data_IF_690194669839
#
_entry.id   IF_690194669839
#
_cell.length_a   1.000
_cell.length_b   1.000
_cell.length_c   1.000
_cell.angle_alpha   90.00
_cell.angle_beta   90.00
_cell.angle_gamma   90.00
#
_symmetry.space_group_name_H-M   'P 1'
#
loop_
_entity.id
_entity.type
_entity.pdbx_description
1 polymer ?
#
# COMPACT_ATOMS: atom_id res chain seq x y z
N UNK A 1 -4.30 -20.12 -8.08
CA UNK A 1 -4.81 -19.88 -6.69
C UNK A 1 -4.69 -18.36 -6.39
N UNK A 2 -5.53 -18.42 -5.65
CA UNK A 2 -5.69 -16.50 -5.15
C UNK A 2 -4.45 -16.46 -4.26
N UNK A 3 -4.20 -15.34 -4.86
CA UNK A 3 -3.39 -14.43 -4.19
C UNK A 3 -2.91 -12.99 -3.47
N UNK A 4 -2.22 -12.36 -2.53
CA UNK A 4 -2.52 -11.25 -1.84
C UNK A 4 -1.26 -10.78 -2.44
N UNK A 5 -0.89 -9.87 -3.13
CA UNK A 5 -0.10 -8.87 -3.15
C UNK A 5 0.06 -7.58 -2.57
N UNK A 6 1.34 -7.40 -2.01
CA UNK A 6 1.92 -6.17 -1.57
C UNK A 6 2.59 -5.66 -2.13
N UNK A 7 2.22 -4.13 -2.50
CA UNK A 7 2.72 -2.77 -3.35
C UNK A 7 3.28 -2.08 -2.51
N UNK A 8 4.41 -2.02 -2.17
CA UNK A 8 4.99 -0.56 -1.26
C UNK A 8 6.36 -0.29 -1.60
N UNK A 9 6.36 1.22 -1.05
CA UNK A 9 7.72 1.71 -1.49
C UNK A 9 7.51 3.55 -1.00
N UNK A 10 8.18 4.10 -1.13
CA UNK A 10 8.23 5.66 -0.73
C UNK A 10 7.28 6.50 -0.97
N UNK A 11 6.69 6.98 0.09
CA UNK A 11 4.92 8.15 -0.44
C UNK A 11 6.13 9.18 -1.20
N UNK A 12 4.72 9.31 -2.48
CA UNK A 12 5.25 10.33 -3.12
C UNK A 12 5.39 9.45 -4.55
N UNK A 13 6.19 8.03 -4.86
CA UNK A 13 6.40 7.52 -5.55
C UNK A 13 5.32 7.37 -6.87
N UNK A 14 3.98 7.43 -6.58
CA UNK A 14 2.73 7.26 -7.17
C UNK A 14 2.01 5.53 -7.29
N UNK A 15 2.35 5.04 -6.14
CA UNK A 15 1.70 3.58 -5.75
C UNK A 15 0.14 3.69 -6.08
N UNK A 16 -0.45 4.41 -5.36
CA UNK A 16 -2.12 4.71 -5.71
C UNK A 16 -2.26 4.53 -7.35
N UNK A 17 -1.24 5.58 -8.27
CA UNK A 17 -1.70 5.54 -9.63
C UNK A 17 -1.55 4.53 -10.44
N UNK A 18 -0.19 3.63 -9.99
CA UNK A 18 0.25 2.56 -10.78
C UNK A 18 -0.67 1.41 -10.38
N UNK A 19 -1.33 0.86 -9.01
CA UNK A 19 -2.36 0.55 -8.68
C UNK A 19 -3.77 0.75 -9.92
N UNK A 20 -3.96 1.79 -9.81
CA UNK A 20 -5.43 1.84 -10.18
C UNK A 20 -5.19 1.55 -11.43
N UNK A 21 -3.96 1.68 -12.76
CA UNK A 21 -3.80 1.03 -13.78
C UNK A 21 -3.78 -0.25 -13.89
N UNK A 22 -2.82 -0.91 -12.52
CA UNK A 22 -3.24 -2.38 -12.78
C UNK A 22 -4.25 -3.34 -12.66
N UNK A 23 -5.39 -2.52 -11.74
CA UNK A 23 -6.88 -2.82 -11.69
C UNK A 23 -7.70 -2.85 -13.06
N UNK A 24 -6.98 -1.85 -13.81
CA UNK A 24 -8.10 -1.97 -14.86
C UNK A 24 -7.00 -3.21 -16.14
N UNK A 25 -6.06 -3.35 -15.91
CA UNK A 25 -5.40 -4.30 -16.79
C UNK A 25 -5.75 -5.94 -16.11
N UNK A 26 -5.65 -5.72 -15.20
CA UNK A 26 -6.16 -7.33 -14.56
C UNK A 26 -7.70 -8.05 -13.67
N UNK A 27 -8.48 -7.78 -14.63
CA UNK A 27 -9.41 -7.97 -14.24
C UNK A 27 -10.04 -9.22 -13.20
N UNK A 28 -10.02 -9.06 -12.08
CA UNK A 28 -10.56 -9.77 -10.69
C UNK A 28 -9.49 -9.51 -9.59
N UNK A 29 -8.71 -8.66 -9.69
CA UNK A 29 -7.65 -8.63 -8.76
C UNK A 29 -8.70 -6.80 -8.41
N UNK A 30 -8.45 -7.51 -7.06
CA UNK A 30 -9.24 -6.34 -6.02
C UNK A 30 -8.26 -5.43 -5.19
N UNK A 31 -8.35 -4.18 -5.24
CA UNK A 31 -7.71 -3.31 -3.90
C UNK A 31 -8.58 -3.41 -2.55
N UNK A 32 -7.65 -4.03 -1.49
CA UNK A 32 -8.38 -4.22 0.02
C UNK A 32 -8.63 -2.71 0.73
N UNK A 33 -9.44 -3.02 1.08
CA UNK A 33 -10.12 -1.91 2.20
C UNK A 33 -9.26 -1.93 3.10
N UNK A 34 -8.57 -0.94 3.51
CA UNK A 34 -8.26 -0.82 5.35
C UNK A 34 -9.28 0.08 5.81
N UNK A 35 -8.93 -0.79 7.43
CA UNK A 35 -9.43 -0.07 8.29
C UNK A 35 -8.75 1.07 8.91
N UNK A 36 -9.46 2.16 9.15
CA UNK A 36 -9.03 3.56 10.13
C UNK A 36 -9.60 4.27 11.52
N UNK A 37 -8.73 4.30 12.12
CA UNK A 37 -10.08 5.45 13.39
C UNK A 37 -10.50 6.63 12.80
N UNK A 38 -9.71 7.50 11.92
CA UNK A 38 -9.91 8.70 11.51
C UNK A 38 -11.13 8.60 11.36
N UNK A 39 -12.19 9.70 11.27
CA UNK A 39 -13.02 9.80 11.35
C UNK A 39 -13.71 9.92 9.45
N UNK A 40 -14.74 9.59 9.36
CA UNK A 40 -15.23 9.28 7.43
C UNK A 40 -15.33 11.04 6.86
N UNK A 41 -14.79 10.92 5.77
CA UNK A 41 -14.79 12.59 4.98
C UNK A 41 -15.99 12.51 4.51
N UNK A 42 -16.59 13.83 3.90
CA UNK A 42 -18.08 13.32 3.73
C UNK A 42 -18.51 12.69 2.18
N UNK A 43 -17.49 12.57 1.36
CA UNK A 43 -17.98 11.56 0.31
C UNK A 43 -17.53 9.80 0.10
N UNK A 44 -16.71 9.54 1.90
CA UNK A 44 -16.05 8.36 1.84
C UNK A 44 -17.17 7.54 2.64
N UNK A 45 -17.44 6.43 2.19
CA UNK A 45 -18.51 5.13 2.90
C UNK A 45 -17.81 4.12 3.15
N UNK A 46 -17.66 4.01 4.49
CA UNK A 46 -17.65 2.48 5.06
C UNK A 46 -18.16 1.39 4.06
N UNK A 47 -17.01 0.25 4.40
CA UNK A 47 -16.66 -0.60 3.96
C UNK A 47 -16.23 -0.65 2.23
N UNK A 48 -16.60 0.46 1.69
CA UNK A 48 -16.03 0.73 0.63
C UNK A 48 -14.83 1.35 0.06
N UNK A 49 -14.56 2.51 1.14
CA UNK A 49 -13.05 3.56 1.21
C UNK A 49 -12.30 3.15 2.15
N UNK A 50 -12.47 2.68 3.39
CA UNK A 50 -12.31 2.24 4.60
C UNK A 50 -13.36 1.41 5.71
N UNK A 51 -12.96 0.59 6.70
CA UNK A 51 -13.39 0.24 7.58
C UNK A 51 -13.17 1.39 9.13
N UNK A 52 -14.44 2.24 9.30
CA UNK A 52 -14.13 3.07 10.11
C UNK A 52 -13.91 2.60 11.27
N UNK A 53 -13.27 2.68 12.01
CA UNK A 53 -13.23 1.93 13.50
C UNK A 53 -13.21 2.62 14.82
N UNK A 54 -13.84 2.84 15.98
CA UNK A 54 -13.16 3.66 16.96
C UNK A 54 -12.32 3.15 17.84
N UNK A 55 -11.44 4.18 18.45
CA UNK A 55 -10.36 3.85 18.74
C UNK A 55 -10.21 2.28 20.07
N UNK A 56 -11.20 1.98 20.81
CA UNK A 56 -11.24 0.85 21.81
C UNK A 56 -11.36 -0.20 20.80
N UNK A 57 -12.23 -0.02 20.11
CA UNK A 57 -12.09 -1.73 18.60
C UNK A 57 -10.91 -1.97 17.81
N UNK A 58 -10.30 -0.35 17.30
CA UNK A 58 -9.37 -0.79 17.25
C UNK A 58 -8.04 -1.58 17.80
N UNK A 59 -8.04 -1.31 18.84
CA UNK A 59 -7.05 -1.49 20.39
C UNK A 59 -7.50 -3.45 20.15
N UNK A 60 -9.04 -3.37 20.47
CA UNK A 60 -9.39 -5.03 20.69
C UNK A 60 -9.09 -5.82 19.27
N UNK A 61 -9.03 -5.03 18.02
CA UNK A 61 -8.56 -5.79 17.10
C UNK A 61 -7.28 -6.28 16.85
N UNK A 62 -6.28 -5.28 17.37
CA UNK A 62 -4.89 -5.42 17.04
C UNK A 62 -4.35 -6.86 18.45
N UNK A 63 -4.68 -6.63 19.23
CA UNK A 63 -4.68 -7.30 20.99
C UNK A 63 -4.75 -8.76 20.35
N UNK A 64 -6.07 -8.73 19.53
CA UNK A 64 -6.31 -10.33 19.09
C UNK A 64 -6.25 -10.47 18.05
N UNK A 65 -4.77 -10.01 17.15
CA UNK A 65 -4.14 -10.73 15.84
C UNK A 65 -4.73 -10.90 14.66
N UNK A 66 -6.03 -9.42 14.96
CA UNK A 66 -6.97 -9.43 13.88
C UNK A 66 -6.83 -8.79 12.38
N UNK A 67 -5.56 -8.02 12.94
CA UNK A 67 -4.59 -7.23 11.13
C UNK A 67 -3.48 -8.21 10.69
N UNK A 68 -3.71 -8.10 9.64
CA UNK A 68 -2.34 -8.47 9.07
C UNK A 68 -1.08 -7.24 8.87
N UNK A 69 -1.10 -6.55 8.96
CA UNK A 69 -0.47 -5.14 9.73
C UNK A 69 -1.33 -3.99 9.93
N UNK A 70 -0.64 -3.20 11.10
CA UNK A 70 -1.09 -2.06 11.42
C UNK A 70 -0.12 -0.74 11.37
N UNK A 71 -0.44 0.21 11.48
CA UNK A 71 0.49 1.35 11.61
C UNK A 71 -0.43 2.81 12.41
N UNK A 72 0.44 3.64 13.32
CA UNK A 72 0.07 4.90 13.64
C UNK A 72 0.42 5.79 12.27
N UNK A 73 -0.06 6.67 11.78
CA UNK A 73 0.47 7.75 10.34
C UNK A 73 -0.63 8.97 10.99
N UNK A 74 -0.21 10.28 11.22
CA UNK A 74 -0.85 11.64 11.52
C UNK A 74 -1.79 11.17 12.51
N UNK A 75 -1.82 10.66 13.68
CA UNK A 75 -2.11 10.55 15.00
C UNK A 75 -3.17 9.70 14.93
N UNK A 76 -3.70 8.54 13.72
CA UNK A 76 -4.67 7.78 13.04
C UNK A 76 -4.28 6.81 12.99
N UNK A 77 -4.63 5.30 13.11
CA UNK A 77 -4.23 4.28 12.87
C UNK A 77 -4.75 3.72 12.04
N UNK A 78 -4.08 2.68 11.18
CA UNK A 78 -4.26 2.34 9.85
C UNK A 78 -4.29 0.97 10.30
N UNK A 79 -5.25 -0.21 9.26
CA UNK A 79 -4.37 -1.58 9.39
C UNK A 79 -5.19 -2.19 8.59
N UNK A 80 -4.72 -3.42 7.87
CA UNK A 80 -5.13 -3.97 7.08
C UNK A 80 -5.79 -5.60 7.83
N UNK A 81 -7.63 -5.78 7.44
CA UNK A 81 -8.07 -6.68 8.16
C UNK A 81 -7.96 -8.32 7.70
N UNK A 82 -7.55 -9.18 8.52
CA UNK A 82 -6.97 -10.42 8.29
C UNK A 82 -8.37 -10.66 7.79
N UNK A 83 -9.29 -10.61 8.26
CA UNK A 83 -10.50 -11.81 7.85
C UNK A 83 -11.38 -11.55 6.53
N UNK A 84 -11.06 -9.77 6.08
CA UNK A 84 -11.38 -9.26 4.79
C UNK A 84 -10.40 -9.93 3.66
N UNK A 85 -9.45 -9.68 4.00
CA UNK A 85 -8.62 -10.66 2.40
C UNK A 85 -8.49 -12.09 2.29
N UNK A 86 -8.76 -13.06 3.62
CA UNK A 86 -8.96 -14.55 4.12
C UNK A 86 -10.04 -14.21 2.98
N UNK A 87 -11.78 -13.64 3.47
CA UNK A 87 -13.23 -14.21 2.73
C UNK A 87 -12.69 -13.51 1.29
N UNK A 88 -12.08 -12.78 0.73
CA UNK A 88 -11.79 -12.39 -0.70
C UNK A 88 -10.67 -13.33 -1.22
N UNK A 89 -9.78 -14.20 -0.76
CA UNK A 89 -9.12 -15.41 -0.95
C UNK A 89 -10.14 -16.77 -1.29
N UNK A 90 -10.53 -16.98 -0.27
CA UNK A 90 -11.99 -17.90 -0.35
C UNK A 90 -12.88 -17.99 -1.49
N UNK A 91 -13.38 -16.12 -2.06
CA UNK A 91 -13.91 -16.43 -2.83
C UNK A 91 -13.19 -16.74 -4.00
N UNK A 92 -11.43 -17.35 -4.18
CA UNK A 92 -11.34 -17.14 -5.56
C UNK A 92 -10.59 -15.63 -5.69
N UNK A 93 -10.83 -15.00 -5.07
CA UNK A 93 -10.11 -13.04 -6.01
C UNK A 93 -8.63 -12.82 -4.99
N UNK A 94 -7.96 -12.50 -6.19
CA UNK A 94 -6.59 -12.08 -5.41
C UNK A 94 -6.42 -10.53 -5.17
N UNK A 95 -5.82 -10.10 -4.48
CA UNK A 95 -5.92 -9.01 -3.34
C UNK A 95 -4.81 -8.24 -3.57
N UNK A 96 -4.87 -6.81 -3.73
CA UNK A 96 -4.15 -6.00 -3.69
C UNK A 96 -3.73 -5.07 -1.87
N UNK A 97 -2.66 -5.03 -1.57
CA UNK A 97 -2.11 -4.24 -0.21
C UNK A 97 -1.31 -2.97 -0.50
N UNK A 98 -1.82 -2.19 -0.81
CA UNK A 98 -1.31 -0.77 -0.49
C UNK A 98 -0.73 -0.18 0.61
N UNK A 99 0.05 -0.53 1.05
CA UNK A 99 0.93 -0.05 1.87
C UNK A 99 2.19 0.12 2.64
N UNK A 100 2.67 1.16 3.24
CA UNK A 100 4.34 1.34 4.08
C UNK A 100 5.04 0.30 3.99
N UNK A 101 6.13 0.36 3.94
CA UNK A 101 7.06 -0.13 4.25
C UNK A 101 7.15 -0.98 5.56
N UNK A 102 6.84 -0.61 6.51
CA UNK A 102 6.83 -1.10 8.29
C UNK A 102 5.72 -2.30 7.88
N UNK A 103 4.54 -2.07 6.93
CA UNK A 103 2.74 -3.02 6.70
C UNK A 103 3.58 -4.15 6.07
N UNK A 104 4.38 -3.65 4.73
CA UNK A 104 5.05 -5.03 4.12
C UNK A 104 5.65 -5.68 5.31
N UNK A 105 6.46 -5.70 6.40
CA UNK A 105 7.28 -6.11 6.97
C UNK A 105 6.49 -7.05 7.70
N UNK A 106 4.98 -6.75 8.20
CA UNK A 106 4.51 -6.76 8.86
C UNK A 106 3.67 -8.44 8.27
N UNK A 107 2.89 -7.75 7.25
CA UNK A 107 2.61 -8.82 6.40
C UNK A 107 3.49 -10.08 5.42
N UNK A 108 4.93 -9.85 5.80
CA UNK A 108 5.34 -11.03 5.40
C UNK A 108 5.65 -11.89 6.50
N UNK A 109 5.39 -11.56 7.73
CA UNK A 109 5.72 -12.59 9.18
C UNK A 109 3.83 -12.82 8.90
N UNK A 110 3.30 -12.16 8.96
CA UNK A 110 1.73 -12.97 8.81
C UNK A 110 1.37 -13.64 7.97
N UNK A 111 1.57 -13.57 6.54
CA UNK A 111 1.40 -14.17 5.46
C UNK A 111 2.48 -14.73 4.34
N UNK A 112 3.41 -15.46 4.54
CA UNK A 112 4.58 -15.51 3.99
C UNK A 112 4.52 -15.91 2.53
N UNK A 113 3.27 -16.18 2.28
CA UNK A 113 3.12 -16.47 0.82
C UNK A 113 2.68 -15.28 -0.10
N UNK A 114 2.83 -13.83 1.15
CA UNK A 114 2.07 -12.91 0.11
C UNK A 114 3.88 -12.97 -0.89
N UNK A 115 2.96 -12.10 -2.68
CA UNK A 115 4.19 -11.72 -3.26
C UNK A 115 4.17 -10.30 -2.87
N UNK A 116 5.74 -9.66 -2.68
CA UNK A 116 6.04 -7.80 -2.53
C UNK A 116 6.25 -7.97 -3.38
N UNK A 117 6.39 -6.46 -3.46
CA UNK A 117 6.77 -5.42 -4.92
C UNK A 117 7.24 -4.26 -4.18
N UNK A 118 7.97 -3.91 -4.55
CA UNK A 118 8.60 -2.20 -3.83
C UNK A 118 8.74 -1.58 -5.21
N UNK A 119 8.16 -0.41 -5.48
CA UNK A 119 8.13 0.53 -6.49
C UNK A 119 9.16 1.42 -5.58
N UNK A 120 10.20 1.99 -6.47
CA UNK A 120 10.80 2.72 -6.78
C UNK A 120 11.40 4.42 -7.62
N UNK A 121 11.49 4.98 -6.93
CA UNK A 121 11.28 6.33 -8.11
C UNK A 121 12.64 5.79 -8.94
N UNK A 122 12.36 6.39 -10.36
CA UNK A 122 13.97 6.33 -11.08
C UNK A 122 15.05 7.11 -10.37
N UNK A 123 15.17 8.25 -9.93
CA UNK A 123 16.25 8.75 -9.22
C UNK A 123 15.41 9.86 -7.95
N UNK A 124 16.26 10.11 -7.21
CA UNK A 124 15.66 11.17 -6.07
C UNK A 124 14.98 12.45 -6.28
N UNK A 125 15.60 12.91 -7.82
CA UNK A 125 15.07 14.27 -8.06
C UNK A 125 13.77 14.36 -8.64
N UNK A 126 13.35 13.31 -8.98
CA UNK A 126 11.86 12.70 -10.10
C UNK A 126 11.16 12.29 -8.56
N UNK A 127 11.05 12.04 -7.85
CA UNK A 127 10.86 12.01 -6.94
C UNK A 127 9.95 13.21 -6.13
N UNK A 128 11.36 14.19 -5.66
CA UNK A 128 11.16 15.73 -5.32
C UNK A 128 9.96 16.48 -6.09
N UNK A 129 10.31 16.05 -7.45
CA UNK A 129 9.57 16.95 -8.42
C UNK A 129 7.82 16.49 -8.47
N UNK A 130 7.96 15.43 -8.51
CA UNK A 130 6.31 14.60 -7.66
C UNK A 130 6.00 15.13 -6.92
N UNK A 131 6.53 15.17 -5.52
CA UNK A 131 6.42 16.10 -4.52
C UNK A 131 5.90 17.48 -4.46
N UNK A 132 6.67 18.04 -5.24
CA UNK A 132 6.10 19.69 -5.41
C UNK A 132 5.09 19.56 -6.42
N UNK A 133 4.70 19.04 -7.32
CA UNK A 133 3.57 19.00 -8.32
C UNK A 133 2.71 18.71 -7.64
N UNK A 134 2.12 17.88 -6.89
CA UNK A 134 1.34 17.60 -5.77
C UNK A 134 0.59 19.19 -4.86
N UNK A 135 1.51 20.18 -4.87
CA UNK A 135 1.02 21.55 -4.69
C UNK A 135 0.75 21.70 -3.65
N UNK A 136 0.69 20.52 -2.47
CA UNK A 136 -0.03 20.88 -1.01
C UNK A 136 0.74 20.87 0.33
N UNK A 137 1.94 21.45 -0.17
CA UNK A 137 3.27 20.69 0.72
C UNK A 137 4.15 22.20 0.99
N UNK A 138 4.38 22.86 2.15
CA UNK A 138 5.93 23.33 2.25
C UNK A 138 7.08 23.17 1.76
N UNK A 139 8.09 24.08 1.31
CA UNK A 139 9.49 22.97 1.37
C UNK A 139 9.79 22.68 2.09
N UNK A 140 9.78 22.89 3.57
CA UNK A 140 10.53 21.94 4.61
C UNK A 140 9.48 20.46 4.83
N UNK A 141 8.18 20.79 4.66
CA UNK A 141 7.53 19.59 4.33
C UNK A 141 7.87 18.24 3.43
N UNK A 142 8.33 19.09 2.21
CA UNK A 142 9.05 18.51 1.34
C UNK A 142 10.27 17.70 1.35
N UNK A 143 11.16 18.62 1.86
CA UNK A 143 12.43 18.10 2.33
C UNK A 143 12.35 16.95 3.43
N UNK A 144 11.72 17.24 4.65
CA UNK A 144 11.25 16.11 5.56
C UNK A 144 10.72 14.58 4.64
N UNK A 145 9.84 15.00 4.14
CA UNK A 145 8.97 13.77 3.06
C UNK A 145 10.32 12.71 2.68
N UNK A 146 11.19 13.76 1.49
CA UNK A 146 12.49 13.14 0.76
C UNK A 146 13.30 12.29 1.92
N UNK A 147 13.95 13.17 3.29
CA UNK A 147 14.71 12.29 4.07
C UNK A 147 13.98 11.27 4.98
N UNK A 148 12.18 10.90 5.00
CA UNK A 148 11.90 9.84 4.88
C UNK A 148 11.91 8.62 3.54
N UNK A 149 11.77 9.13 2.53
CA UNK A 149 11.84 8.25 1.71
C UNK A 149 13.30 7.70 1.32
N UNK A 150 14.34 8.22 1.76
CA UNK A 150 15.26 7.89 1.70
C UNK A 150 15.57 6.43 2.59
N UNK A 151 15.31 6.48 3.55
CA UNK A 151 15.30 5.38 4.72
C UNK A 151 14.53 4.19 3.80
N UNK A 152 13.50 4.85 3.27
CA UNK A 152 12.33 3.49 3.08
C UNK A 152 13.33 3.30 1.37
N UNK A 153 13.59 3.81 0.68
CA UNK A 153 14.44 3.49 -0.40
C UNK A 153 15.55 2.09 0.30
N UNK A 154 15.94 2.56 1.06
CA UNK A 154 16.95 1.27 1.41
C UNK A 154 16.32 0.12 1.76
N UNK A 155 15.33 0.19 2.09
CA UNK A 155 14.68 -1.15 2.21
C UNK A 155 14.65 -2.01 1.01
N UNK A 156 14.39 -1.46 -0.27
CA UNK A 156 14.21 -1.65 -1.29
C UNK A 156 14.88 -3.21 -1.82
N UNK A 157 15.93 -3.83 -0.83
CA UNK A 157 16.72 -5.12 -0.82
C UNK A 157 16.35 -6.08 -0.69
N UNK A 158 14.76 -5.57 0.80
CA UNK A 158 14.32 -6.60 1.13
C UNK A 158 12.90 -6.93 0.72
N UNK A 159 12.78 -6.95 -0.99
CA UNK A 159 11.90 -7.02 -1.71
C UNK A 159 12.44 -8.04 -3.00
N UNK A 160 12.08 -9.12 -3.05
CA UNK A 160 12.42 -9.32 -4.60
C UNK A 160 11.75 -9.25 -5.68
N UNK A 161 10.85 -8.54 -5.86
CA UNK A 161 10.28 -7.71 -7.20
C UNK A 161 10.31 -5.97 -6.64
N UNK A 162 11.22 -5.69 -7.83
CA UNK A 162 11.39 -4.12 -7.45
C UNK A 162 11.04 -3.64 -9.20
N UNK A 163 10.02 -2.45 -8.65
CA UNK A 163 9.69 -1.49 -9.88
C UNK A 163 10.00 -0.26 -9.68
N UNK A 164 10.70 0.03 -11.40
CA UNK A 164 10.98 1.67 -11.00
C UNK A 164 9.71 2.26 -11.65
N UNK A 165 9.61 3.28 -11.39
CA UNK A 165 8.40 3.90 -11.95
C UNK A 165 8.49 5.22 -12.34
N UNK A 166 9.25 5.06 -13.40
CA UNK A 166 9.65 6.49 -14.33
C UNK A 166 8.15 6.83 -15.17
N UNK A 167 7.85 6.24 -15.93
CA UNK A 167 6.88 5.93 -16.98
C UNK A 167 5.88 4.91 -16.20
N UNK A 168 4.50 5.37 -16.06
CA UNK A 168 3.30 4.79 -15.58
C UNK A 168 2.58 3.56 -16.24
N UNK A 169 3.09 3.66 -17.74
CA UNK A 169 2.56 2.70 -18.32
C UNK A 169 3.30 1.57 -18.15
N UNK A 170 4.84 1.61 -18.37
CA UNK A 170 5.47 0.42 -18.58
C UNK A 170 5.69 0.18 -17.15
N UNK A 171 6.02 1.01 -15.98
CA UNK A 171 5.96 -0.06 -14.68
C UNK A 171 4.45 -0.73 -14.78
N UNK A 172 3.34 -0.05 -15.24
CA UNK A 172 2.24 -0.80 -14.72
C UNK A 172 2.28 -2.35 -15.79
N UNK A 173 2.78 -2.38 -16.61
CA UNK A 173 3.02 -3.59 -17.27
C UNK A 173 4.11 -4.25 -16.74
N UNK A 174 5.11 -4.05 -16.19
CA UNK A 174 5.78 -5.13 -15.32
C UNK A 174 5.05 -5.38 -13.80
N UNK A 175 4.01 -4.73 -13.23
CA UNK A 175 3.63 -5.06 -12.39
C UNK A 175 2.58 -5.98 -12.65
N UNK A 176 1.74 -5.97 -13.68
CA UNK A 176 0.67 -6.67 -14.34
C UNK A 176 1.47 -8.36 -14.58
N UNK A 177 2.79 -7.79 -15.40
CA UNK A 177 3.45 -8.96 -15.56
C UNK A 177 3.62 -10.26 -14.51
N UNK A 178 4.47 -9.57 -13.36
CA UNK A 178 4.48 -10.39 -11.89
C UNK A 178 2.85 -11.03 -11.57
N UNK A 179 2.23 -10.39 -11.43
CA UNK A 179 0.79 -10.54 -10.88
C UNK A 179 0.27 -12.34 -11.32
N UNK A 180 0.34 -11.81 -13.28
CA UNK A 180 -0.28 -12.98 -14.14
C UNK A 180 0.78 -14.12 -13.78
N UNK A 181 2.35 -14.28 -13.48
CA UNK A 181 3.41 -14.85 -13.55
C UNK A 181 3.70 -15.78 -11.89
N UNK A 182 2.77 -15.08 -11.09
CA UNK A 182 2.18 -15.84 -9.64
C UNK A 182 1.06 -16.62 -9.08
#
# INVERSE_FOLDING_TARGET
>A
MSKVFVITGPSGVGKGTLIAELLRRVPGLELSVSATTREPREAEVDGRDYHFLGGEEFDRRARNGEFLEHATYSGNRYGTLRTEVERRLAEGRSVVLEIEVQGARQVRAAMPESVQVFVAPPDPAALRQRLECRGTDSGEAIDERLRTAELELAAQQEFEHVIVNDEIESAAARLEEIVRNE
#
